data_IF_222555269960
#
_entry.id   IF_222555269960
#
_cell.length_a   1.000
_cell.length_b   1.000
_cell.length_c   1.000
_cell.angle_alpha   90.00
_cell.angle_beta   90.00
_cell.angle_gamma   90.00
#
_symmetry.space_group_name_H-M   'P 1'
#
loop_
_entity.id
_entity.type
_entity.pdbx_description
1 polymer ?
#
# COMPACT_ATOMS: atom_id res chain seq x y z
N UNK A 1 3.91 -25.67 5.56
CA UNK A 1 3.96 -26.04 6.65
C UNK A 1 2.08 -25.84 6.66
N UNK A 2 1.54 -26.42 7.13
CA UNK A 2 -0.31 -26.69 7.33
C UNK A 2 -0.81 -26.17 8.03
N UNK A 3 -1.53 -25.26 8.57
CA UNK A 3 -2.56 -24.67 9.61
C UNK A 3 -3.29 -25.72 9.98
N UNK A 4 -3.21 -26.57 10.95
CA UNK A 4 -4.54 -27.55 11.25
C UNK A 4 -5.13 -26.25 12.18
N UNK A 5 -6.65 -26.15 11.75
CA UNK A 5 -7.55 -25.50 12.00
C UNK A 5 -8.73 -26.66 12.89
N UNK A 6 -9.23 -25.99 13.88
CA UNK A 6 -10.25 -26.61 14.57
C UNK A 6 -11.75 -26.32 13.58
N UNK A 7 -12.66 -27.34 13.82
CA UNK A 7 -13.66 -27.53 13.03
C UNK A 7 -14.74 -26.78 13.14
N UNK A 8 -14.41 -25.53 13.37
CA UNK A 8 -14.79 -24.04 13.68
C UNK A 8 -14.44 -23.46 14.15
N UNK A 9 -13.29 -22.51 13.09
CA UNK A 9 -12.52 -21.77 13.55
C UNK A 9 -12.59 -20.38 14.03
N UNK A 10 -12.52 -19.39 14.76
CA UNK A 10 -12.83 -18.05 15.25
C UNK A 10 -11.96 -17.11 14.24
N UNK A 11 -12.59 -16.81 12.96
CA UNK A 11 -12.07 -15.62 12.48
C UNK A 11 -12.77 -14.09 12.91
N UNK A 12 -11.40 -13.17 13.04
CA UNK A 12 -11.75 -11.74 13.37
C UNK A 12 -11.23 -10.62 12.23
N UNK A 13 -12.06 -9.79 12.04
CA UNK A 13 -11.96 -8.84 10.78
C UNK A 13 -11.99 -7.06 11.58
N UNK A 14 -10.52 -7.10 11.83
CA UNK A 14 -10.22 -5.50 11.97
C UNK A 14 -9.90 -4.86 11.18
N UNK A 15 -10.23 -4.73 9.79
CA UNK A 15 -9.84 -3.73 8.77
C UNK A 15 -11.22 -3.15 8.19
N UNK A 16 -11.29 -2.31 9.13
CA UNK A 16 -12.63 -1.44 8.21
C UNK A 16 -13.09 -2.22 7.22
N UNK A 17 -12.04 -1.21 5.60
CA UNK A 17 -12.94 -1.35 4.24
C UNK A 17 -13.00 -2.88 3.95
N UNK A 18 -12.49 -3.60 4.64
CA UNK A 18 -13.33 -5.38 4.54
C UNK A 18 -14.16 -5.75 5.10
N UNK A 19 -14.84 -5.17 6.66
CA UNK A 19 -15.34 -5.20 7.21
C UNK A 19 -16.85 -4.45 6.53
N UNK A 20 -16.26 -3.16 5.58
CA UNK A 20 -17.68 -2.58 5.25
C UNK A 20 -18.01 -3.01 3.74
N UNK A 21 -17.62 -3.92 2.94
CA UNK A 21 -17.46 -4.82 1.70
C UNK A 21 -18.94 -6.28 2.23
N UNK A 22 -19.92 -5.73 2.14
CA UNK A 22 -20.96 -6.98 1.63
C UNK A 22 -20.53 -8.23 0.95
N UNK A 23 -19.69 -8.13 0.09
CA UNK A 23 -18.95 -9.14 -0.69
C UNK A 23 -17.88 -10.14 -0.15
N UNK A 24 -16.94 -9.06 0.24
CA UNK A 24 -16.01 -9.96 1.10
C UNK A 24 -16.68 -10.38 2.10
N UNK A 25 -17.20 -10.20 3.24
CA UNK A 25 -18.02 -10.37 4.43
C UNK A 25 -18.45 -12.08 3.95
N UNK A 26 -19.27 -11.57 3.10
CA UNK A 26 -20.04 -13.07 2.01
C UNK A 26 -19.06 -14.06 2.14
N UNK A 27 -18.12 -13.63 1.33
CA UNK A 27 -17.19 -14.69 0.78
C UNK A 27 -16.33 -15.39 2.02
N UNK A 28 -16.06 -14.47 3.29
CA UNK A 28 -15.29 -15.03 4.13
C UNK A 28 -16.42 -15.89 5.10
N UNK A 29 -17.15 -15.57 5.35
CA UNK A 29 -18.55 -16.66 6.13
C UNK A 29 -18.88 -17.71 5.48
N UNK A 30 -18.96 -17.74 4.16
CA UNK A 30 -18.85 -19.14 3.49
C UNK A 30 -17.87 -20.13 3.89
N UNK A 31 -16.75 -19.77 3.89
CA UNK A 31 -15.82 -20.83 4.34
C UNK A 31 -15.51 -20.59 5.68
N UNK A 32 -15.87 -19.85 6.03
CA UNK A 32 -15.43 -19.51 7.91
C UNK A 32 -16.71 -18.53 8.54
N UNK A 33 -17.89 -19.66 8.75
CA UNK A 33 -19.14 -19.27 9.41
C UNK A 33 -18.70 -18.69 10.77
N UNK A 34 -17.34 -18.93 11.52
CA UNK A 34 -17.69 -18.27 12.76
C UNK A 34 -16.64 -17.05 12.54
N UNK A 35 -17.09 -16.15 11.73
CA UNK A 35 -16.23 -14.72 11.49
C UNK A 35 -16.80 -13.54 12.17
N UNK A 36 -16.09 -12.97 13.07
CA UNK A 36 -16.51 -11.34 13.08
C UNK A 36 -15.85 -10.33 12.96
N UNK A 37 -16.54 -9.76 12.57
CA UNK A 37 -16.29 -7.99 11.96
C UNK A 37 -16.34 -7.21 12.78
N UNK A 38 -15.48 -6.08 12.59
CA UNK A 38 -15.39 -4.94 13.21
C UNK A 38 -16.46 -3.84 12.84
N UNK A 39 -17.00 -2.95 14.06
CA UNK A 39 -17.71 -1.83 13.44
C UNK A 39 -17.00 -0.76 12.44
N UNK A 40 -17.35 -0.77 11.02
CA UNK A 40 -16.74 -0.02 10.13
C UNK A 40 -17.14 1.22 9.87
N UNK A 41 -17.74 1.88 11.03
CA UNK A 41 -18.28 3.30 11.55
C UNK A 41 -17.10 4.06 12.47
N UNK A 42 -16.33 3.09 13.33
CA UNK A 42 -15.58 3.30 14.12
C UNK A 42 -13.98 3.22 14.13
N UNK A 43 -12.83 3.62 13.98
CA UNK A 43 -11.43 2.91 14.36
C UNK A 43 -11.76 2.33 15.59
N UNK A 44 -10.88 1.25 15.19
CA UNK A 44 -10.36 0.38 16.71
C UNK A 44 -9.13 1.21 17.65
N UNK A 45 -9.15 2.02 18.52
CA UNK A 45 -7.96 1.85 18.88
C UNK A 45 -7.11 0.55 19.52
N UNK A 46 -5.88 1.04 19.86
CA UNK A 46 -4.99 -0.48 19.92
C UNK A 46 -5.90 -1.29 21.36
N UNK A 47 -6.16 -0.57 22.33
CA UNK A 47 -6.35 -1.24 23.67
C UNK A 47 -8.12 -2.54 23.33
N UNK A 48 -8.60 -1.90 22.22
CA UNK A 48 -9.78 -1.90 21.63
C UNK A 48 -9.62 -3.27 20.42
N UNK A 49 -8.52 -3.27 20.06
CA UNK A 49 -7.53 -4.04 18.96
C UNK A 49 -7.19 -5.30 19.83
N UNK A 50 -6.70 -5.31 20.99
CA UNK A 50 -5.79 -6.47 21.34
C UNK A 50 -7.41 -6.95 22.19
N UNK A 51 -8.34 -6.88 22.61
CA UNK A 51 -9.85 -7.79 23.30
C UNK A 51 -10.33 -7.78 21.86
N UNK A 52 -10.78 -7.72 20.68
CA UNK A 52 -10.87 -7.91 19.55
C UNK A 52 -10.52 -8.99 19.05
N UNK A 53 -9.25 -9.09 18.84
CA UNK A 53 -8.70 -10.08 18.56
C UNK A 53 -8.63 -11.42 19.81
N UNK A 54 -8.65 -11.00 20.95
CA UNK A 54 -8.71 -11.75 21.85
C UNK A 54 -8.04 -13.55 21.86
N UNK A 55 -9.58 -14.31 21.95
CA UNK A 55 -9.16 -15.75 22.03
C UNK A 55 -9.19 -16.17 19.92
N UNK A 56 -9.23 -15.20 19.00
CA UNK A 56 -9.55 -15.79 17.92
C UNK A 56 -8.50 -16.54 17.29
N UNK A 57 -8.90 -17.71 16.55
CA UNK A 57 -7.74 -18.40 15.99
C UNK A 57 -7.08 -17.92 14.75
N UNK A 58 -7.97 -16.77 14.33
CA UNK A 58 -7.29 -16.16 13.06
C UNK A 58 -7.63 -14.47 12.70
N UNK A 59 -6.73 -13.75 12.26
CA UNK A 59 -7.18 -11.96 12.32
C UNK A 59 -6.30 -11.69 11.36
N UNK A 60 -7.81 -10.96 10.30
CA UNK A 60 -7.76 -9.99 9.22
C UNK A 60 -7.86 -8.59 9.96
N UNK A 61 -6.58 -8.06 9.30
CA UNK A 61 -6.13 -6.79 9.79
C UNK A 61 -6.03 -5.66 8.40
N UNK A 62 -6.25 -4.78 8.76
CA UNK A 62 -6.05 -3.55 7.74
C UNK A 62 -4.74 -2.33 8.74
N UNK A 63 -4.93 -1.34 8.83
CA UNK A 63 -4.05 -0.87 9.20
C UNK A 63 -3.71 -0.26 10.66
N UNK A 64 -4.47 -1.54 11.68
CA UNK A 64 -3.99 -1.48 12.49
C UNK A 64 -3.15 -2.21 13.16
N UNK A 65 -2.48 -1.79 14.32
CA UNK A 65 -0.98 -1.82 14.93
C UNK A 65 -1.40 -3.42 15.54
N UNK A 66 -0.31 -4.24 14.90
CA UNK A 66 -0.08 -5.59 15.51
C UNK A 66 0.93 -6.10 15.74
N UNK A 67 1.22 -5.26 17.26
CA UNK A 67 3.07 -5.66 17.78
C UNK A 67 2.96 -6.17 18.94
N UNK A 68 3.97 -6.57 19.50
CA UNK A 68 4.42 -7.88 20.82
C UNK A 68 3.26 -6.99 21.81
N UNK A 69 2.90 -6.00 21.97
CA UNK A 69 1.34 -5.03 23.09
C UNK A 69 0.60 -5.45 22.96
N UNK A 70 0.04 -5.96 21.37
CA UNK A 70 -1.54 -6.79 20.96
C UNK A 70 -0.94 -8.26 21.25
N UNK A 71 0.28 -8.68 20.70
CA UNK A 71 0.50 -10.56 20.63
C UNK A 71 0.50 -11.42 21.55
N UNK A 72 0.64 -10.44 23.19
CA UNK A 72 1.15 -10.91 24.17
C UNK A 72 -0.16 -11.27 24.73
N UNK A 73 -1.02 -10.74 24.29
CA UNK A 73 -2.56 -11.48 24.57
C UNK A 73 -3.21 -12.04 24.42
N UNK A 74 -2.93 -12.58 23.07
CA UNK A 74 -3.61 -13.68 21.98
C UNK A 74 -3.05 -14.81 22.36
N UNK A 75 -4.11 -16.13 22.72
CA UNK A 75 -4.34 -17.42 22.86
C UNK A 75 -3.77 -17.85 22.03
N UNK A 76 -4.89 -18.01 21.22
CA UNK A 76 -5.07 -19.49 20.11
C UNK A 76 -4.61 -18.70 19.11
N UNK A 77 -4.25 -17.27 18.63
CA UNK A 77 -3.61 -16.52 17.05
C UNK A 77 -3.06 -18.16 16.52
N UNK A 78 -3.10 -18.25 15.17
CA UNK A 78 -2.32 -19.16 14.41
C UNK A 78 -1.72 -18.23 13.11
N UNK A 79 -2.64 -17.29 12.90
CA UNK A 79 -2.41 -16.40 11.78
C UNK A 79 -3.14 -14.89 11.54
N UNK A 80 -2.15 -14.28 10.87
CA UNK A 80 -2.77 -13.01 11.10
C UNK A 80 -2.29 -12.51 9.12
N UNK A 81 -3.69 -12.06 8.75
CA UNK A 81 -3.98 -12.44 7.59
C UNK A 81 -3.79 -11.19 7.38
N UNK A 82 -2.95 -9.95 6.49
CA UNK A 82 -2.87 -8.95 5.65
C UNK A 82 -3.83 -8.17 5.00
N UNK A 83 -5.20 -7.61 4.97
CA UNK A 83 -5.88 -6.93 4.38
C UNK A 83 -5.06 -5.84 3.75
N UNK A 84 -3.97 -5.81 2.43
CA UNK A 84 -3.41 -4.63 2.24
C UNK A 84 -1.74 -5.36 2.00
N UNK A 85 -1.19 -4.24 1.37
CA UNK A 85 0.34 -4.68 0.80
C UNK A 85 1.23 -4.19 1.57
N UNK A 86 1.13 -2.98 2.82
CA UNK A 86 2.59 -2.38 3.63
C UNK A 86 2.18 -3.71 5.01
N UNK A 87 3.60 -3.32 5.66
CA UNK A 87 3.66 -4.56 6.22
C UNK A 87 3.97 -3.67 7.89
N UNK A 88 4.51 -2.56 7.51
CA UNK A 88 5.01 -1.27 8.72
C UNK A 88 4.13 -1.53 9.81
N UNK A 89 2.99 -1.58 9.77
CA UNK A 89 1.94 -2.08 10.98
C UNK A 89 1.91 -3.29 11.82
N UNK A 90 2.59 -4.07 11.11
CA UNK A 90 3.01 -5.34 11.73
C UNK A 90 3.89 -5.58 11.89
N UNK A 91 4.55 -6.26 13.54
CA UNK A 91 5.69 -6.35 14.54
C UNK A 91 5.88 -8.29 13.99
N UNK A 92 6.74 -8.40 12.40
CA UNK A 92 7.49 -9.72 12.18
C UNK A 92 8.17 -10.52 12.60
N UNK A 93 8.89 -9.99 14.01
CA UNK A 93 9.45 -10.76 14.62
C UNK A 93 9.02 -11.19 15.96
N UNK A 94 7.55 -10.63 16.05
CA UNK A 94 7.09 -10.90 17.49
C UNK A 94 5.82 -11.90 16.90
N UNK A 95 5.68 -11.88 15.67
CA UNK A 95 4.70 -13.49 15.24
C UNK A 95 5.83 -14.54 14.96
N UNK A 96 7.04 -14.14 14.36
CA UNK A 96 7.70 -15.13 14.30
C UNK A 96 8.43 -16.23 15.45
N UNK A 97 8.45 -14.92 16.78
CA UNK A 97 9.07 -15.91 18.07
C UNK A 97 7.71 -16.38 18.63
N UNK A 98 6.13 -16.09 18.20
CA UNK A 98 5.22 -17.08 18.59
C UNK A 98 4.31 -18.36 17.68
N UNK A 99 5.40 -18.68 16.67
CA UNK A 99 4.86 -19.54 15.54
C UNK A 99 3.39 -18.69 15.11
N UNK A 100 3.21 -17.68 15.06
CA UNK A 100 1.79 -17.20 14.11
C UNK A 100 2.06 -16.89 12.63
N UNK A 101 1.80 -17.31 11.76
CA UNK A 101 2.23 -17.06 10.42
C UNK A 101 1.38 -15.91 10.04
N UNK A 102 2.46 -15.46 9.08
CA UNK A 102 1.84 -13.79 8.23
C UNK A 102 1.09 -14.83 6.83
N UNK A 103 -0.25 -14.52 6.71
CA UNK A 103 -0.91 -14.37 5.33
C UNK A 103 -1.00 -12.95 4.78
N UNK A 104 0.20 -12.83 3.48
CA UNK A 104 0.36 -12.00 2.78
C UNK A 104 0.78 -12.19 1.54
N UNK A 105 0.22 -11.08 0.09
CA UNK A 105 0.83 -11.32 -0.79
C UNK A 105 0.91 -9.88 -0.95
N UNK A 106 1.94 -9.29 -1.95
CA UNK A 106 2.54 -8.51 -2.06
C UNK A 106 2.13 -7.79 -3.69
N UNK A 107 1.94 -6.63 -4.24
CA UNK A 107 2.06 -5.85 -4.76
C UNK A 107 0.25 -6.10 -5.65
N UNK A 108 -0.92 -6.74 -4.51
CA UNK A 108 -2.07 -6.94 -5.32
C UNK A 108 -2.96 -5.59 -5.75
N UNK A 109 -2.75 -4.67 -5.28
CA UNK A 109 -3.16 -3.68 -5.51
C UNK A 109 -2.28 -2.77 -6.34
N UNK A 110 -1.11 -2.78 -7.09
CA UNK A 110 -0.20 -1.83 -7.58
C UNK A 110 -0.80 -1.52 -8.77
N UNK A 111 -1.73 -1.61 -9.66
CA UNK A 111 -2.70 -1.20 -10.80
C UNK A 111 -3.43 0.12 -9.87
N UNK A 112 -3.76 0.00 -8.88
CA UNK A 112 -4.90 1.25 -8.62
C UNK A 112 -4.12 1.81 -7.96
N UNK A 113 -2.52 2.18 -7.19
CA UNK A 113 -1.69 2.53 -7.16
C UNK A 113 -1.48 3.87 -7.85
N UNK A 114 -0.73 2.79 -9.03
CA UNK A 114 -0.11 3.40 -10.14
C UNK A 114 -1.00 4.35 -11.40
N UNK A 115 -2.30 4.02 -10.80
CA UNK A 115 -3.49 4.71 -11.77
C UNK A 115 -4.06 6.27 -10.72
N UNK A 116 -3.94 5.86 -9.73
CA UNK A 116 -3.49 6.88 -8.68
C UNK A 116 -2.47 8.09 -8.40
N UNK A 117 -1.09 7.54 -9.14
CA UNK A 117 -0.04 8.02 -9.11
C UNK A 117 0.18 9.00 -10.17
N UNK A 118 -0.88 8.00 -11.51
CA UNK A 118 -0.20 8.75 -12.49
C UNK A 118 -1.55 10.33 -12.55
N UNK A 119 -2.71 9.85 -12.17
CA UNK A 119 -3.84 11.06 -11.90
C UNK A 119 -3.24 12.24 -11.31
N UNK A 120 -2.17 12.32 -10.10
CA UNK A 120 -1.73 13.20 -8.92
C UNK A 120 -0.71 13.66 -10.25
N UNK A 121 -0.27 12.78 -11.09
CA UNK A 121 1.10 13.66 -11.71
C UNK A 121 -0.10 14.56 -12.75
N UNK A 122 -0.62 14.08 -13.46
CA UNK A 122 -1.50 14.73 -14.36
C UNK A 122 -2.23 15.99 -14.24
N UNK A 123 -2.72 15.63 -12.80
CA UNK A 123 -3.57 16.54 -11.91
C UNK A 123 -2.68 17.98 -11.68
N UNK A 124 -1.51 17.74 -11.16
CA UNK A 124 -0.76 18.91 -10.90
C UNK A 124 0.30 19.46 -11.95
N UNK A 125 0.75 18.79 -13.01
CA UNK A 125 1.17 19.67 -14.12
C UNK A 125 0.03 20.31 -14.60
N UNK A 126 -1.72 19.91 -14.69
CA UNK A 126 -1.93 20.42 -15.35
C UNK A 126 -3.02 21.50 -14.65
N UNK A 127 -2.78 21.78 -13.33
CA UNK A 127 -3.70 22.29 -11.96
C UNK A 127 -4.71 22.59 -12.26
N UNK A 128 -5.21 21.34 -12.03
CA UNK A 128 -6.85 20.54 -12.37
C UNK A 128 -7.21 20.57 -10.68
N UNK A 129 -6.72 20.53 -10.22
CA UNK A 129 -7.23 20.71 -8.44
C UNK A 129 -7.06 22.22 -8.21
N UNK A 130 -6.64 22.86 -8.93
CA UNK A 130 -6.77 24.88 -8.24
C UNK A 130 -8.00 25.51 -9.06
N UNK A 131 -7.63 24.98 -10.24
CA UNK A 131 -9.03 25.57 -11.56
C UNK A 131 -10.25 24.72 -10.73
N UNK A 132 -10.17 23.48 -10.61
CA UNK A 132 -11.74 22.95 -10.06
C UNK A 132 -12.22 23.51 -8.81
N UNK A 133 -11.06 23.96 -7.90
CA UNK A 133 -11.78 25.30 -6.75
C UNK A 133 -11.86 26.03 -6.93
N UNK A 134 -11.55 26.59 -7.67
CA UNK A 134 -11.81 28.09 -8.04
C UNK A 134 -13.16 27.77 -8.61
N UNK A 135 -13.21 26.98 -10.15
CA UNK A 135 -14.69 26.83 -10.44
C UNK A 135 -15.38 26.66 -9.58
N UNK A 136 -15.68 25.99 -8.85
CA UNK A 136 -16.93 25.54 -7.08
C UNK A 136 -17.38 26.57 -6.58
N UNK A 137 -16.02 28.00 -6.64
CA UNK A 137 -16.79 29.17 -6.45
C UNK A 137 -17.50 30.25 -7.50
N UNK A 138 -17.15 29.53 -8.65
CA UNK A 138 -18.31 30.64 -9.86
C UNK A 138 -16.78 31.23 -10.55
N UNK A 139 -15.34 31.14 -10.38
CA UNK A 139 -14.11 32.11 -10.56
C UNK A 139 -13.76 30.80 -12.12
N UNK A 140 -13.98 31.86 -13.06
CA UNK A 140 -13.23 30.80 -13.94
C UNK A 140 -11.93 31.66 -14.35
N UNK A 141 -11.05 30.70 -14.01
CA UNK A 141 -9.31 30.84 -14.12
C UNK A 141 -8.98 29.70 -14.81
N UNK A 142 -7.94 29.95 -16.13
CA UNK A 142 -7.41 28.54 -16.67
C UNK A 142 -5.98 29.22 -16.42
N UNK A 143 -5.35 28.54 -15.72
CA UNK A 143 -3.86 28.31 -15.67
C UNK A 143 -3.35 27.22 -16.52
N UNK A 144 -2.77 27.81 -17.32
CA UNK A 144 -2.34 26.87 -18.46
C UNK A 144 -1.64 25.40 -18.46
N UNK A 145 -0.72 25.15 -16.82
CA UNK A 145 0.17 24.07 -16.72
C UNK A 145 0.90 23.46 -17.67
N UNK A 146 1.52 22.84 -17.65
CA UNK A 146 2.27 21.98 -18.47
C UNK A 146 2.03 20.35 -18.89
N UNK A 147 2.10 19.92 -20.00
CA UNK A 147 2.01 18.75 -20.28
C UNK A 147 3.44 17.52 -19.65
N UNK A 148 2.58 16.26 -19.12
CA UNK A 148 3.35 15.64 -18.42
C UNK A 148 4.66 15.07 -19.81
N UNK A 149 4.09 14.64 -21.29
CA UNK A 149 4.48 14.24 -22.50
C UNK A 149 6.17 15.09 -22.13
N UNK A 150 7.17 14.62 -22.44
CA UNK A 150 8.20 14.66 -22.32
C UNK A 150 9.13 15.37 -21.38
N UNK A 151 8.71 15.17 -20.10
CA UNK A 151 8.92 15.51 -18.89
C UNK A 151 9.82 14.61 -18.43
N UNK A 152 10.99 14.88 -17.73
CA UNK A 152 11.94 14.04 -17.00
C UNK A 152 10.97 13.21 -15.42
N UNK A 153 11.04 12.30 -15.43
CA UNK A 153 9.94 11.49 -14.54
C UNK A 153 10.53 10.88 -13.91
N UNK A 154 10.85 10.64 -12.12
CA UNK A 154 12.20 10.13 -11.41
C UNK A 154 11.14 8.95 -10.68
N UNK A 155 11.59 7.78 -10.48
CA UNK A 155 10.68 6.75 -9.94
C UNK A 155 11.47 6.16 -8.68
N UNK A 156 11.25 6.37 -7.60
CA UNK A 156 12.53 6.03 -6.31
C UNK A 156 11.40 4.87 -5.92
N UNK A 157 12.27 3.34 -5.76
CA UNK A 157 11.66 2.58 -6.03
C UNK A 157 11.18 1.38 -7.00
N UNK A 158 11.87 0.49 -7.58
CA UNK A 158 10.70 0.19 -8.64
C UNK A 158 10.54 -1.91 -8.37
N UNK A 159 10.12 -1.50 -7.39
CA UNK A 159 8.96 -2.85 -7.66
C UNK A 159 7.88 -2.94 -7.66
N UNK A 160 7.13 -3.64 -7.02
CA UNK A 160 5.49 -3.82 -7.18
C UNK A 160 4.79 -2.28 -7.97
N UNK A 161 4.78 -1.31 -7.65
CA UNK A 161 3.84 -0.30 -8.07
C UNK A 161 4.94 0.56 -8.64
N UNK A 162 6.16 0.90 -8.49
CA UNK A 162 7.00 1.98 -9.39
C UNK A 162 6.96 1.31 -10.63
N UNK A 163 7.26 -0.07 -10.76
CA UNK A 163 7.89 -1.23 -11.94
C UNK A 163 6.16 -0.61 -12.95
N UNK A 164 5.09 -0.78 -12.27
CA UNK A 164 3.58 -0.56 -12.86
C UNK A 164 3.85 0.84 -13.35
N UNK A 165 3.81 2.10 -12.64
CA UNK A 165 4.03 3.26 -12.89
C UNK A 165 4.94 3.42 -14.49
N UNK A 166 6.09 3.02 -14.50
CA UNK A 166 7.08 2.90 -15.18
C UNK A 166 6.13 2.75 -16.69
N UNK A 167 5.33 1.75 -16.46
CA UNK A 167 4.72 0.97 -17.45
C UNK A 167 3.99 2.00 -18.36
N UNK A 168 3.20 3.14 -17.05
CA UNK A 168 1.97 3.39 -17.21
C UNK A 168 2.20 4.79 -17.85
N UNK A 169 3.83 5.02 -17.67
CA UNK A 169 4.17 6.47 -18.13
C UNK A 169 4.87 6.28 -19.62
N UNK A 170 5.17 4.84 -20.26
CA UNK A 170 5.59 5.07 -21.22
C UNK A 170 5.28 5.44 -23.09
N UNK A 171 3.67 5.42 -22.58
CA UNK A 171 2.82 6.15 -23.57
C UNK A 171 3.17 7.68 -23.77
N UNK A 172 3.53 8.22 -23.01
CA UNK A 172 3.40 9.75 -22.62
C UNK A 172 5.06 9.96 -23.06
N UNK A 173 5.90 9.33 -23.65
CA UNK A 173 7.06 9.74 -23.99
C UNK A 173 8.00 10.26 -22.86
N UNK A 174 7.59 9.99 -21.44
CA UNK A 174 8.48 10.89 -20.49
C UNK A 174 9.84 9.79 -20.92
N UNK A 175 11.00 10.93 -20.35
CA UNK A 175 12.14 10.56 -19.70
C UNK A 175 12.77 9.78 -18.52
N UNK A 176 11.91 8.52 -18.35
CA UNK A 176 12.31 8.10 -16.75
C UNK A 176 13.66 7.13 -16.62
N UNK A 177 13.35 8.16 -15.36
CA UNK A 177 14.51 7.57 -14.33
C UNK A 177 14.18 6.94 -13.19
N UNK A 178 14.86 5.97 -12.87
CA UNK A 178 14.78 4.71 -11.53
C UNK A 178 15.63 4.78 -10.92
N UNK A 179 15.38 4.99 -9.66
CA UNK A 179 16.04 4.65 -8.27
C UNK A 179 15.86 3.09 -7.70
N UNK A 180 16.74 2.02 -7.42
CA UNK A 180 16.43 0.88 -6.82
C UNK A 180 17.53 0.52 -6.03
N UNK A 181 17.70 -0.14 -4.77
CA UNK A 181 18.50 -0.72 -4.40
C UNK A 181 19.23 -2.19 -5.23
N UNK A 182 18.13 -2.32 -5.96
CA UNK A 182 18.20 -3.73 -6.57
C UNK A 182 18.58 -3.72 -7.85
N UNK A 183 19.30 -4.02 -9.07
CA UNK A 183 19.49 -3.93 -10.14
C UNK A 183 18.46 -4.16 -11.03
N UNK A 184 18.02 -3.02 -11.81
CA UNK A 184 16.82 -3.10 -12.68
C UNK A 184 17.12 -3.14 -14.18
N UNK A 185 18.30 -3.03 -14.29
CA UNK A 185 18.79 -2.73 -15.80
C UNK A 185 17.78 -3.42 -17.36
N UNK A 186 17.64 -4.43 -16.95
CA UNK A 186 17.13 -5.48 -17.66
C UNK A 186 15.30 -4.70 -17.83
N UNK A 187 15.05 -4.61 -17.17
CA UNK A 187 13.50 -4.31 -16.54
C UNK A 187 13.59 -2.54 -17.51
N UNK A 188 14.66 -1.85 -16.88
CA UNK A 188 14.96 -0.54 -17.44
C UNK A 188 14.78 -0.24 -18.66
N UNK A 189 16.14 -1.40 -19.44
CA UNK A 189 16.14 -1.14 -21.24
C UNK A 189 14.55 -2.19 -22.01
N UNK A 190 14.21 -2.45 -20.79
CA UNK A 190 12.74 -3.12 -22.05
C UNK A 190 11.94 -2.24 -21.75
N UNK A 191 11.54 -1.04 -20.86
CA UNK A 191 10.68 -0.27 -20.27
C UNK A 191 11.49 1.45 -21.29
N UNK A 192 12.82 1.56 -21.85
CA UNK A 192 13.79 2.79 -22.28
C UNK A 192 13.40 3.80 -21.23
N UNK A 193 13.83 3.23 -19.93
CA UNK A 193 14.25 4.22 -18.54
C UNK A 193 15.33 3.69 -18.44
N UNK A 194 16.32 4.46 -16.96
CA UNK A 194 17.34 4.89 -17.18
C UNK A 194 17.84 4.16 -15.70
N UNK A 195 18.41 3.10 -14.94
CA UNK A 195 18.61 3.13 -13.76
C UNK A 195 20.08 3.61 -13.27
N UNK A 196 19.77 5.16 -12.10
CA UNK A 196 20.52 5.81 -12.10
C UNK A 196 20.20 5.94 -10.49
N UNK A 197 21.60 6.45 -9.93
CA UNK A 197 22.26 7.14 -8.38
C UNK A 197 20.89 8.23 -7.88
N UNK A 198 20.24 8.25 -6.58
CA UNK A 198 19.42 9.59 -6.04
C UNK A 198 19.70 10.28 -6.35
N UNK A 199 21.14 10.61 -6.16
CA UNK A 199 21.40 12.06 -6.63
C UNK A 199 21.09 12.66 -7.85
N UNK A 200 21.50 11.63 -9.11
CA UNK A 200 21.12 12.21 -10.51
C UNK A 200 19.94 12.11 -10.79
N UNK A 201 18.84 11.21 -9.77
CA UNK A 201 17.55 11.03 -10.13
C UNK A 201 17.14 12.48 -9.80
N UNK A 202 17.50 12.99 -8.06
CA UNK A 202 16.79 14.27 -7.48
C UNK A 202 17.25 15.67 -8.37
N UNK A 203 18.84 15.32 -9.02
CA UNK A 203 18.89 16.20 -9.77
C UNK A 203 18.28 16.93 -11.27
N UNK A 204 17.80 15.57 -12.03
CA UNK A 204 17.48 16.20 -13.25
C UNK A 204 15.90 15.88 -13.12
N UNK A 205 15.09 14.92 -12.08
CA UNK A 205 13.98 14.43 -12.22
C UNK A 205 12.73 16.15 -12.06
N UNK A 206 12.24 16.20 -13.00
CA UNK A 206 11.09 17.38 -12.77
C UNK A 206 9.77 16.89 -11.81
N UNK A 207 9.90 15.88 -11.55
CA UNK A 207 8.72 15.06 -10.84
C UNK A 207 9.49 13.79 -10.52
N UNK A 208 9.07 13.77 -8.95
CA UNK A 208 9.79 12.08 -8.37
C UNK A 208 8.13 11.84 -7.73
N UNK A 209 8.07 10.54 -8.28
CA UNK A 209 7.39 9.54 -7.63
C UNK A 209 8.29 8.55 -6.26
N UNK A 210 7.61 8.08 -5.39
CA UNK A 210 8.36 7.12 -4.33
C UNK A 210 7.74 6.19 -3.89
N UNK A 211 8.17 5.17 -4.43
CA UNK A 211 7.45 3.47 -3.71
C UNK A 211 8.44 2.80 -2.96
N UNK A 212 9.03 3.29 -2.23
CA UNK A 212 9.89 2.62 -1.48
C UNK A 212 9.18 2.19 0.24
N UNK A 213 9.21 0.80 0.94
CA UNK A 213 8.39 0.90 1.99
C UNK A 213 9.33 1.57 2.76
N UNK A 214 8.01 2.37 4.22
CA UNK A 214 8.59 2.96 5.03
C UNK A 214 9.48 2.08 6.31
N UNK A 215 10.92 2.44 6.20
CA UNK A 215 12.54 1.45 6.63
C UNK A 215 13.45 2.52 7.71
N UNK A 216 14.37 2.07 8.32
CA UNK A 216 15.05 2.86 8.88
C UNK A 216 15.78 3.50 7.64
N UNK A 217 16.10 2.73 6.41
CA UNK A 217 17.15 3.87 5.60
C UNK A 217 16.27 4.01 4.36
N UNK A 218 15.02 4.25 4.62
CA UNK A 218 13.77 5.43 3.72
C UNK A 218 13.44 6.56 4.14
N UNK A 219 13.64 6.19 5.97
CA UNK A 219 12.76 7.60 6.68
C UNK A 219 13.78 8.89 6.53
N UNK A 220 12.90 10.06 5.88
CA UNK A 220 13.32 11.12 5.36
C UNK A 220 14.37 10.93 4.41
N UNK A 221 14.42 10.19 3.47
CA UNK A 221 15.49 9.66 2.44
C UNK A 221 15.52 11.12 1.22
N UNK A 222 14.62 11.80 0.94
CA UNK A 222 14.27 13.15 0.23
C UNK A 222 13.63 14.06 1.22
N UNK A 223 14.75 15.24 2.00
CA UNK A 223 14.70 16.06 2.55
C UNK A 223 15.30 17.41 1.89
#
# INVERSE_FOLDING_TARGET
MTIEWDSNPKVVVTSRSFSKSSVLRQELLKVFPNSVFTDHHQKLLKEKVTDFIGDADAAIVGVESIDNSVLKHTTNLKIVSKYGVGLDNIDLESLKSRDIFLGWTGGTNKRSVSELTLCFMLGLCRNVFGSSFKLKKLEWEKDGGHQLSGKTVGIIGCGHTGSDVVRLLAPFGCNLLVNDIVDKSKFCQEQRASQVSLNVLLEQASIISMHVPLTKQTHQMVN
#
